data_IF_077722648100
#
_entry.id   IF_077722648100
#
_cell.length_a   1.000
_cell.length_b   1.000
_cell.length_c   1.000
_cell.angle_alpha   90.00
_cell.angle_beta   90.00
_cell.angle_gamma   90.00
#
_symmetry.space_group_name_H-M   'P 1'
#
loop_
_entity.id
_entity.type
_entity.pdbx_description
1 polymer ?
#
# COMPACT_ATOMS: atom_id res chain seq x y z
N UNK A 1 -16.80 8.10 2.48
CA UNK A 1 -16.15 6.50 2.29
C UNK A 1 -14.82 6.66 2.77
N UNK A 2 -14.58 5.70 3.47
CA UNK A 2 -12.78 5.65 3.41
C UNK A 2 -12.79 4.02 2.51
N UNK A 3 -11.64 3.96 1.79
CA UNK A 3 -11.20 2.71 1.51
C UNK A 3 -9.63 2.61 1.62
N UNK A 4 -9.48 1.41 2.19
CA UNK A 4 -8.49 0.79 2.47
C UNK A 4 -7.92 -0.21 2.13
N UNK A 5 -6.77 0.22 1.12
CA UNK A 5 -6.29 -0.66 0.13
C UNK A 5 -5.13 -1.22 0.93
N UNK A 6 -4.94 -2.71 1.06
CA UNK A 6 -4.06 -3.64 1.65
C UNK A 6 -2.27 -3.61 0.72
N UNK A 7 -1.28 -4.39 0.82
CA UNK A 7 0.21 -4.38 0.53
C UNK A 7 -0.01 -5.68 -0.34
N UNK A 8 0.88 -5.90 -1.06
CA UNK A 8 1.52 -7.18 -1.98
C UNK A 8 1.68 -8.44 -1.24
N UNK A 9 0.90 -9.61 -1.44
CA UNK A 9 0.89 -11.28 -0.56
C UNK A 9 0.10 -10.65 0.54
N UNK A 10 -0.67 -9.66 0.83
CA UNK A 10 -1.74 -9.44 2.20
C UNK A 10 -3.24 -9.31 1.84
N UNK A 11 -3.97 -8.93 2.22
CA UNK A 11 -5.69 -9.25 2.29
C UNK A 11 -6.31 -7.72 3.22
N UNK A 12 -7.48 -7.99 2.90
CA UNK A 12 -8.37 -6.87 4.19
C UNK A 12 -8.03 -7.50 5.71
N UNK A 13 -7.46 -8.43 5.32
CA UNK A 13 -7.27 -8.92 7.22
C UNK A 13 -6.41 -7.85 7.63
N UNK A 14 -5.27 -7.15 7.09
CA UNK A 14 -4.73 -6.67 7.84
C UNK A 14 -5.49 -5.57 8.04
N UNK A 15 -6.23 -5.14 7.98
CA UNK A 15 -7.35 -3.51 8.28
C UNK A 15 -7.81 -4.24 9.52
N UNK A 16 -8.26 -5.29 10.05
CA UNK A 16 -9.33 -5.79 11.28
C UNK A 16 -8.93 -5.23 12.10
N UNK A 17 -8.00 -4.81 12.82
CA UNK A 17 -7.64 -3.94 14.07
C UNK A 17 -8.41 -2.47 13.74
N UNK A 18 -7.81 -2.38 12.77
CA UNK A 18 -8.34 -0.63 12.33
C UNK A 18 -9.43 -0.63 12.06
N UNK A 19 -9.92 -1.02 10.93
CA UNK A 19 -11.78 -1.30 10.53
C UNK A 19 -12.64 -0.94 11.40
N UNK A 20 -12.73 -1.91 12.46
CA UNK A 20 -13.65 -1.80 13.19
C UNK A 20 -14.42 -0.49 13.95
N UNK A 21 -13.28 0.06 13.95
CA UNK A 21 -12.98 1.23 14.94
C UNK A 21 -13.78 2.78 13.73
N UNK A 22 -12.89 2.69 12.70
CA UNK A 22 -13.40 3.54 11.42
C UNK A 22 -15.00 3.36 10.83
N UNK A 23 -15.27 2.09 11.24
CA UNK A 23 -16.76 1.87 10.76
C UNK A 23 -17.50 2.32 12.05
N UNK A 24 -17.25 3.00 13.06
CA UNK A 24 -18.56 3.85 14.11
C UNK A 24 -18.68 4.83 13.14
N UNK A 25 -17.71 5.43 12.43
CA UNK A 25 -18.11 6.77 12.27
C UNK A 25 -17.98 7.19 10.94
N UNK A 26 -17.52 6.30 9.67
CA UNK A 26 -17.64 6.11 8.16
C UNK A 26 -17.96 5.01 7.58
N UNK A 27 -18.41 4.90 6.12
CA UNK A 27 -18.41 3.76 5.45
C UNK A 27 -17.02 3.24 5.23
N UNK A 28 -16.89 2.22 5.39
CA UNK A 28 -15.21 1.72 5.48
C UNK A 28 -15.33 0.67 4.65
N UNK A 29 -14.63 0.49 3.33
CA UNK A 29 -14.56 -0.13 1.81
C UNK A 29 -12.67 -1.14 2.25
N UNK A 30 -12.70 -2.08 2.71
CA UNK A 30 -11.44 -2.91 2.51
C UNK A 30 -11.29 -4.28 1.72
N UNK A 31 -11.61 -4.06 0.22
CA UNK A 31 -11.64 -5.23 -0.48
C UNK A 31 -10.08 -5.61 -0.97
N UNK A 32 -10.28 -7.21 -0.70
CA UNK A 32 -9.21 -7.74 -1.23
C UNK A 32 -8.78 -7.18 -2.75
N UNK A 33 -7.55 -7.27 -3.36
CA UNK A 33 -7.17 -7.03 -4.60
C UNK A 33 -6.90 -8.35 -5.31
N UNK A 34 -7.58 -7.84 -6.87
CA UNK A 34 -7.32 -9.18 -7.55
C UNK A 34 -6.25 -9.58 -7.28
N UNK A 35 -6.41 -11.36 -7.42
CA UNK A 35 -5.21 -12.07 -7.25
C UNK A 35 -4.75 -12.16 -5.60
N UNK A 36 -5.76 -11.16 -4.87
CA UNK A 36 -5.10 -11.39 -3.72
C UNK A 36 -6.38 -11.73 -2.46
N UNK A 37 -6.26 -12.50 -1.29
CA UNK A 37 -6.68 -12.71 -0.07
C UNK A 37 -7.80 -13.49 -1.02
N UNK A 38 -9.07 -13.68 -0.56
CA UNK A 38 -10.30 -14.64 -1.14
C UNK A 38 -10.97 -13.81 -2.45
N UNK A 39 -10.47 -12.97 -2.90
CA UNK A 39 -10.39 -12.57 -4.73
C UNK A 39 -9.90 -13.59 -5.84
N UNK A 40 -10.69 -13.41 -6.76
CA UNK A 40 -10.57 -14.67 -7.53
C UNK A 40 -8.54 -13.72 -8.57
N UNK A 41 -7.86 -14.66 -8.75
CA UNK A 41 -6.80 -14.29 -9.69
C UNK A 41 -7.45 -14.37 -11.57
N UNK A 42 -7.97 -13.86 -11.50
CA UNK A 42 -7.41 -14.23 -13.28
C UNK A 42 -6.64 -14.06 -14.11
N UNK A 43 -6.36 -14.61 -15.14
CA UNK A 43 -5.55 -14.31 -16.48
C UNK A 43 -6.06 -12.45 -17.06
N UNK A 44 -4.84 -11.48 -16.49
CA UNK A 44 -5.01 -10.15 -17.01
C UNK A 44 -4.01 -8.91 -16.32
N UNK A 45 -4.37 -7.76 -16.73
CA UNK A 45 -3.53 -7.16 -15.79
C UNK A 45 -3.60 -7.22 -14.69
N UNK A 46 -2.35 -7.01 -13.76
CA UNK A 46 -2.35 -6.36 -12.53
C UNK A 46 -1.28 -5.16 -12.20
N UNK A 47 -1.41 -4.23 -13.52
CA UNK A 47 -0.66 -2.79 -12.87
C UNK A 47 -1.37 -2.03 -11.80
N UNK A 48 -0.63 -0.96 -11.50
CA UNK A 48 -1.34 0.07 -10.42
C UNK A 48 -2.47 0.49 -11.06
N UNK A 49 -2.41 0.66 -12.92
CA UNK A 49 -3.54 1.34 -13.40
C UNK A 49 -4.90 0.37 -13.44
N UNK A 50 -4.47 -1.22 -13.24
CA UNK A 50 -6.05 -1.89 -13.51
C UNK A 50 -6.35 -2.26 -12.15
N UNK A 51 -5.75 -1.80 -11.28
CA UNK A 51 -6.22 -2.12 -9.73
C UNK A 51 -6.39 -0.57 -9.22
N UNK A 52 -5.85 0.68 -9.90
CA UNK A 52 -6.74 1.37 -9.40
C UNK A 52 -8.38 1.73 -10.02
N UNK A 53 -8.21 1.36 -11.76
CA UNK A 53 -9.55 1.04 -12.07
C UNK A 53 -10.86 0.01 -11.42
N UNK A 54 -10.36 -1.12 -11.17
CA UNK A 54 -11.08 -2.04 -10.03
C UNK A 54 -11.64 -1.45 -8.44
N UNK A 55 -11.14 -0.59 -8.67
CA UNK A 55 -11.37 0.23 -7.01
C UNK A 55 -12.71 1.38 -7.19
N UNK A 56 -12.24 1.89 -8.70
CA UNK A 56 -13.22 2.80 -9.32
C UNK A 56 -14.47 2.38 -9.43
N UNK A 57 -14.31 1.02 -9.90
CA UNK A 57 -16.02 0.12 -10.48
C UNK A 57 -16.28 -0.43 -9.05
N UNK A 58 -15.48 -0.89 -7.95
CA UNK A 58 -16.04 -1.39 -6.88
C UNK A 58 -17.12 -0.26 -6.02
N UNK A 59 -16.34 0.98 -6.52
CA UNK A 59 -17.09 2.30 -5.46
C UNK A 59 -18.23 2.45 -6.71
N UNK A 60 -18.21 2.38 -7.91
CA UNK A 60 -19.61 2.70 -8.45
C UNK A 60 -20.95 1.49 -8.48
N UNK A 61 -20.27 0.61 -8.53
CA UNK A 61 -21.33 -0.73 -8.20
C UNK A 61 -21.94 -0.70 -6.51
N UNK A 62 -20.91 0.25 -5.08
CA UNK A 62 -21.92 0.19 -4.32
C UNK A 62 -22.54 1.71 -3.53
N UNK A 63 -22.32 2.39 -4.86
CA UNK A 63 -22.96 3.87 -5.25
C UNK A 63 -22.42 4.87 -4.27
N UNK A 64 -20.69 5.04 -4.44
CA UNK A 64 -19.86 5.47 -3.83
C UNK A 64 -19.15 6.64 -4.92
N UNK A 65 -19.77 7.42 -5.55
CA UNK A 65 -18.74 8.65 -6.50
C UNK A 65 -17.58 8.81 -6.13
N UNK A 66 -17.23 9.03 -5.00
CA UNK A 66 -15.94 9.60 -4.46
C UNK A 66 -15.48 8.66 -3.06
N UNK A 67 -14.16 9.09 -2.83
CA UNK A 67 -13.55 8.24 -1.34
C UNK A 67 -12.36 9.22 -0.61
N UNK A 68 -12.58 9.04 0.30
CA UNK A 68 -10.48 8.96 0.81
C UNK A 68 -10.28 7.91 0.70
N UNK A 69 -8.65 7.58 0.47
CA UNK A 69 -8.10 6.64 -0.05
C UNK A 69 -6.63 6.55 0.55
N UNK A 70 -7.02 5.31 1.53
CA UNK A 70 -6.02 5.17 2.37
C UNK A 70 -4.86 3.78 1.88
N UNK A 71 -3.48 4.01 1.72
CA UNK A 71 -3.20 2.57 1.12
C UNK A 71 -2.23 2.06 1.68
N UNK A 72 -2.04 1.11 1.97
CA UNK A 72 -0.35 0.15 2.45
C UNK A 72 0.45 -0.29 1.24
N UNK A 73 1.82 -0.02 1.41
CA UNK A 73 2.65 -0.51 0.93
C UNK A 73 2.55 -0.68 -0.49
N UNK A 74 2.28 -1.60 -1.70
CA UNK A 74 1.24 -1.77 -2.89
C UNK A 74 0.40 -0.57 -2.67
N UNK A 75 -0.72 -0.78 -1.85
CA UNK A 75 -2.23 -0.48 -2.17
C UNK A 75 -1.38 0.98 -1.81
N UNK A 76 -0.55 1.69 -1.10
CA UNK A 76 -0.46 3.04 -1.04
C UNK A 76 0.29 3.35 -2.90
N UNK A 77 0.87 2.36 -3.46
CA UNK A 77 0.97 2.91 -4.98
C UNK A 77 -0.51 3.29 -5.69
N UNK A 78 -1.23 1.93 -5.67
CA UNK A 78 -2.35 2.17 -5.75
C UNK A 78 -3.53 3.16 -5.79
N UNK A 79 -3.42 3.86 -4.16
CA UNK A 79 -3.63 4.91 -3.71
C UNK A 79 -3.33 6.13 -4.56
N UNK A 80 -2.32 6.21 -4.96
CA UNK A 80 -1.29 7.49 -5.61
C UNK A 80 -2.01 7.23 -7.00
N UNK A 81 -1.69 5.64 -7.91
CA UNK A 81 -2.32 5.97 -9.08
C UNK A 81 -3.92 6.09 -9.48
N UNK A 82 -5.02 5.54 -8.33
CA UNK A 82 -6.10 6.20 -8.19
C UNK A 82 -6.57 7.66 -8.41
N UNK A 83 -5.56 8.03 -7.33
CA UNK A 83 -5.85 10.00 -7.63
C UNK A 83 -5.04 10.43 -8.99
N UNK A 84 -4.55 10.38 -9.45
CA UNK A 84 -3.73 10.29 -10.53
C UNK A 84 -4.85 10.09 -11.93
N UNK A 85 -5.78 9.37 -11.91
CA UNK A 85 -6.43 8.51 -12.87
C UNK A 85 -7.50 8.91 -12.65
N UNK A 86 -8.11 9.33 -11.49
CA UNK A 86 -9.76 9.56 -10.70
C UNK A 86 -9.08 10.96 -9.85
N UNK A 87 -9.02 11.89 -10.47
CA UNK A 87 -8.46 12.85 -9.44
C UNK A 87 -9.76 13.28 -8.87
N UNK A 88 -10.99 13.47 -9.72
CA UNK A 88 -12.58 13.88 -9.28
C UNK A 88 -13.42 12.65 -8.14
N UNK A 89 -12.11 11.50 -8.29
CA UNK A 89 -13.32 10.85 -7.02
C UNK A 89 -12.24 10.64 -6.23
N UNK A 90 -11.11 11.38 -5.60
CA UNK A 90 -10.28 11.04 -4.90
C UNK A 90 -10.61 12.53 -3.37
N UNK A 91 -11.03 12.19 -2.63
CA UNK A 91 -11.41 13.00 -1.30
C UNK A 91 -9.96 14.04 -0.49
N UNK A 92 -9.48 12.78 -0.29
CA UNK A 92 -8.24 12.72 0.53
C UNK A 92 -7.31 11.32 -0.05
N UNK A 93 -6.08 11.50 0.10
CA UNK A 93 -4.89 10.74 0.11
C UNK A 93 -4.14 10.06 1.32
N UNK A 94 -4.18 9.14 2.09
CA UNK A 94 -3.33 8.78 3.12
C UNK A 94 -2.43 7.40 2.07
N UNK A 95 -1.16 7.41 2.69
CA UNK A 95 -0.08 6.54 2.10
C UNK A 95 0.60 5.88 3.68
N UNK A 96 0.59 4.66 3.47
CA UNK A 96 1.12 3.93 4.74
C UNK A 96 2.25 3.12 4.21
N UNK A 97 3.46 3.51 4.57
CA UNK A 97 4.50 2.24 4.19
C UNK A 97 4.84 2.53 2.66
N UNK A 98 4.40 3.16 2.01
CA UNK A 98 3.84 3.41 0.69
C UNK A 98 4.96 3.04 -0.53
N UNK A 99 4.93 1.75 -1.39
CA UNK A 99 5.57 1.55 -2.62
C UNK A 99 5.55 3.02 -3.75
N UNK A 100 6.30 3.04 -4.41
CA UNK A 100 5.82 4.44 -5.75
C UNK A 100 6.82 5.70 -4.78
N UNK A 101 7.25 5.90 -3.87
CA UNK A 101 8.19 7.39 -3.59
C UNK A 101 9.46 7.24 -3.64
N UNK A 102 10.44 5.89 -4.39
CA UNK A 102 11.56 6.01 -3.92
C UNK A 102 12.31 4.70 -4.49
N UNK A 103 13.40 4.69 -5.13
CA UNK A 103 13.94 3.14 -5.72
C UNK A 103 14.11 1.90 -4.46
N UNK A 104 14.62 2.59 -3.52
CA UNK A 104 14.86 1.58 -2.66
C UNK A 104 13.53 0.52 -2.11
N UNK A 105 13.81 -0.79 -2.03
CA UNK A 105 13.18 -1.76 -1.84
C UNK A 105 13.56 -2.94 -1.15
N UNK A 106 13.16 -3.89 -0.37
CA UNK A 106 14.05 -5.02 0.27
C UNK A 106 14.25 -5.73 -0.83
N UNK A 107 15.91 -6.47 -0.69
CA UNK A 107 16.18 -7.31 -1.63
C UNK A 107 15.83 -8.40 -1.99
N UNK A 108 15.16 -8.86 -1.14
CA UNK A 108 14.33 -10.17 -1.00
C UNK A 108 12.73 -9.94 -2.78
N UNK A 109 12.35 -8.58 -2.45
CA UNK A 109 11.47 -8.27 -3.39
C UNK A 109 11.93 -8.23 -4.59
N UNK A 110 12.94 -7.62 -4.22
CA UNK A 110 13.94 -7.38 -5.82
C UNK A 110 14.53 -9.33 -6.51
N UNK A 111 15.03 -9.71 -5.58
CA UNK A 111 14.98 -10.91 -6.21
C UNK A 111 13.86 -12.19 -6.62
N UNK A 112 12.72 -11.37 -6.29
CA UNK A 112 11.51 -12.16 -6.59
C UNK A 112 11.24 -11.94 -7.88
N UNK A 113 11.59 -10.89 -8.33
CA UNK A 113 11.18 -10.07 -10.32
C UNK A 113 12.00 -11.22 -11.15
N UNK A 114 13.14 -11.58 -10.67
CA UNK A 114 14.00 -12.44 -11.63
C UNK A 114 13.33 -13.35 -12.24
N UNK A 115 13.53 -14.01 -13.79
CA UNK A 115 13.29 -14.98 -14.47
C UNK A 115 13.45 -16.44 -13.33
N UNK A 116 12.59 -17.34 -13.05
CA UNK A 116 12.30 -18.35 -12.92
C UNK A 116 12.14 -18.25 -11.25
N UNK A 117 12.36 -17.09 -10.45
CA UNK A 117 11.48 -17.06 -9.18
C UNK A 117 9.84 -17.78 -9.21
N UNK A 118 9.13 -17.68 -9.81
CA UNK A 118 7.85 -18.70 -9.99
C UNK A 118 8.29 -19.94 -9.63
N UNK A 119 9.33 -20.42 -9.87
CA UNK A 119 9.46 -21.76 -9.82
C UNK A 119 10.62 -22.31 -7.91
N UNK A 120 10.98 -21.36 -7.74
CA UNK A 120 12.00 -21.03 -6.27
C UNK A 120 10.98 -21.06 -5.56
N UNK A 121 10.15 -20.15 -5.51
CA UNK A 121 9.19 -19.72 -4.53
C UNK A 121 8.23 -20.66 -3.82
N UNK A 122 7.80 -21.76 -4.23
CA UNK A 122 7.00 -22.76 -3.95
C UNK A 122 8.13 -23.34 -3.19
N UNK A 123 9.28 -24.01 -3.55
CA UNK A 123 10.01 -24.36 -2.76
C UNK A 123 10.71 -24.37 -0.91
N UNK A 124 11.15 -22.54 -1.29
CA UNK A 124 11.37 -21.59 -0.35
C UNK A 124 9.72 -21.61 0.86
N UNK A 125 8.27 -21.48 0.33
CA UNK A 125 6.97 -21.70 0.74
C UNK A 125 6.58 -23.40 1.56
N UNK A 126 7.53 -24.45 0.81
CA UNK A 126 7.16 -26.03 1.03
C UNK A 126 8.27 -26.17 2.53
N UNK A 127 9.28 -25.59 2.35
CA UNK A 127 10.41 -26.09 3.18
C UNK A 127 9.88 -25.91 4.73
N UNK A 128 10.22 -26.76 5.32
CA UNK A 128 9.85 -26.92 7.00
C UNK A 128 10.59 -25.58 7.48
N UNK A 129 11.42 -25.02 7.29
CA UNK A 129 11.80 -23.81 7.40
C UNK A 129 10.70 -23.09 8.00
N UNK A 130 9.67 -22.63 7.65
CA UNK A 130 8.38 -21.95 8.09
C UNK A 130 8.50 -22.62 9.12
N UNK A 131 7.97 -23.93 9.90
CA UNK A 131 7.38 -24.49 10.79
C UNK A 131 9.01 -24.42 11.96
N UNK A 132 9.59 -24.47 11.17
CA UNK A 132 11.28 -24.12 12.36
C UNK A 132 11.38 -22.33 12.75
N UNK A 133 10.90 -21.63 11.67
CA UNK A 133 10.68 -20.27 12.16
C UNK A 133 9.48 -20.01 12.86
N UNK A 134 8.50 -21.09 13.03
CA UNK A 134 7.23 -20.58 13.72
C UNK A 134 7.81 -21.51 15.51
N UNK A 135 8.65 -22.33 15.00
CA UNK A 135 9.23 -22.75 16.43
C UNK A 135 10.15 -22.21 17.10
N UNK A 136 10.46 -21.47 16.68
CA UNK A 136 11.70 -20.44 16.72
C UNK A 136 11.32 -19.26 17.30
N UNK A 137 10.27 -18.30 16.50
CA UNK A 137 9.55 -17.37 17.06
C UNK A 137 8.68 -17.92 18.31
N UNK A 138 8.21 -19.19 18.39
CA UNK A 138 7.58 -19.45 19.41
C UNK A 138 8.01 -19.66 21.06
N UNK A 139 9.52 -20.15 20.69
CA UNK A 139 10.40 -20.31 21.49
C UNK A 139 10.75 -18.74 21.97
N UNK A 140 11.09 -17.81 21.16
CA UNK A 140 11.52 -16.29 21.15
C UNK A 140 10.42 -15.72 22.14
N UNK A 141 9.10 -15.65 21.88
CA UNK A 141 7.91 -15.02 22.46
C UNK A 141 7.83 -15.67 23.82
N UNK A 142 8.17 -16.74 24.59
CA UNK A 142 7.95 -17.32 25.61
C UNK A 142 9.29 -16.88 26.29
N UNK A 143 10.63 -16.22 25.28
CA UNK A 143 11.50 -15.05 26.43
C UNK A 143 10.91 -14.08 26.29
N UNK A 144 10.01 -13.62 26.04
CA UNK A 144 9.48 -11.87 25.81
C UNK A 144 10.75 -11.69 24.39
N UNK A 145 10.86 -12.08 23.99
CA UNK A 145 11.38 -11.69 22.55
C UNK A 145 10.30 -11.90 21.39
N UNK A 146 9.29 -10.69 20.81
CA UNK A 146 8.21 -11.29 20.00
C UNK A 146 9.32 -10.98 18.55
N UNK A 147 9.13 -11.98 17.82
CA UNK A 147 9.76 -12.00 16.46
C UNK A 147 8.68 -10.31 15.72
N UNK A 148 9.20 -9.24 14.81
CA UNK A 148 8.84 -8.29 14.58
C UNK A 148 7.50 -8.76 13.64
N UNK A 149 6.59 -8.05 13.75
CA UNK A 149 5.46 -7.80 12.83
C UNK A 149 5.71 -8.19 11.83
N UNK A 150 6.68 -7.77 11.10
CA UNK A 150 7.36 -7.93 9.49
C UNK A 150 7.29 -9.24 8.73
N UNK A 151 8.20 -9.92 10.47
CA UNK A 151 8.65 -11.33 9.71
C UNK A 151 7.25 -12.38 9.92
N UNK A 152 6.45 -12.27 10.50
CA UNK A 152 5.37 -12.76 10.79
C UNK A 152 4.61 -12.72 9.71
N UNK A 153 4.12 -11.21 8.88
CA UNK A 153 3.82 -11.17 7.62
C UNK A 153 4.29 -11.48 6.40
N UNK A 154 5.36 -11.22 6.51
CA UNK A 154 6.27 -11.63 5.43
C UNK A 154 6.18 -13.42 5.21
N UNK A 155 5.95 -14.23 6.33
CA UNK A 155 6.14 -15.62 7.21
C UNK A 155 4.38 -16.09 6.28
N UNK A 156 3.30 -15.35 6.80
CA UNK A 156 2.44 -15.28 6.07
C UNK A 156 1.94 -15.10 4.81
N UNK A 157 2.31 -14.08 4.05
CA UNK A 157 2.12 -14.02 2.90
C UNK A 157 2.84 -15.03 1.67
N UNK A 158 3.80 -15.39 2.70
CA UNK A 158 4.69 -17.17 1.80
C UNK A 158 3.69 -17.84 1.63
N UNK A 159 2.96 -18.35 2.74
CA UNK A 159 1.87 -19.27 2.55
C UNK A 159 1.02 -19.03 1.62
N UNK A 160 0.35 -18.37 1.24
CA UNK A 160 -0.10 -18.01 0.30
C UNK A 160 0.30 -18.57 -1.11
N UNK A 161 1.44 -18.52 -1.23
CA UNK A 161 2.10 -18.40 -2.47
C UNK A 161 2.54 -19.54 -2.84
N UNK A 162 1.64 -20.85 -2.02
CA UNK A 162 1.42 -22.25 -2.26
C UNK A 162 0.55 -22.10 -3.23
N UNK A 163 -0.36 -21.65 -3.67
CA UNK A 163 -1.39 -21.65 -4.36
C UNK A 163 -0.99 -21.19 -6.09
N UNK A 164 -1.10 -21.52 -6.85
CA UNK A 164 -0.36 -21.17 -8.12
C UNK A 164 -1.67 -20.01 -8.48
N UNK A 165 -2.28 -19.79 -9.01
CA UNK A 165 -2.63 -18.96 -9.28
C UNK A 165 -2.41 -17.42 -7.94
N UNK A 166 -2.71 -17.74 -7.11
CA UNK A 166 -2.05 -16.53 -6.41
C UNK A 166 -0.70 -16.17 -6.59
N UNK A 167 0.12 -17.33 -6.89
CA UNK A 167 1.55 -17.05 -7.30
C UNK A 167 2.16 -16.32 -8.57
N UNK A 168 1.24 -16.76 -9.40
CA UNK A 168 1.19 -15.74 -11.03
C UNK A 168 0.82 -14.45 -10.92
N UNK A 169 -0.05 -14.21 -10.08
CA UNK A 169 -1.07 -12.63 -9.57
C UNK A 169 0.34 -11.92 -9.13
N UNK A 170 0.81 -12.39 -7.97
CA UNK A 170 2.15 -12.27 -7.13
C UNK A 170 3.30 -11.96 -8.42
N UNK A 171 3.58 -12.81 -8.69
CA UNK A 171 4.49 -12.56 -9.53
C UNK A 171 4.15 -11.25 -10.58
N UNK A 172 3.07 -11.17 -11.28
CA UNK A 172 2.80 -10.39 -12.62
C UNK A 172 2.37 -9.02 -11.42
N UNK A 173 1.77 -8.75 -10.19
CA UNK A 173 1.64 -7.46 -9.44
C UNK A 173 3.52 -7.32 -9.12
N UNK A 174 4.09 -7.97 -8.84
CA UNK A 174 5.62 -7.84 -8.42
C UNK A 174 6.48 -7.27 -9.82
N UNK A 175 6.55 -8.11 -10.41
CA UNK A 175 7.20 -7.36 -11.85
C UNK A 175 6.46 -6.10 -12.39
N UNK A 176 5.04 -6.04 -12.32
CA UNK A 176 4.52 -4.71 -12.84
C UNK A 176 4.99 -3.31 -11.89
N UNK A 177 5.52 -3.75 -10.48
CA UNK A 177 6.21 -2.39 -9.93
C UNK A 177 7.72 -2.47 -9.19
N UNK A 178 7.95 -3.56 -9.26
CA UNK A 178 9.61 -4.38 -8.80
C UNK A 178 10.28 -4.45 -9.78
N UNK A 179 11.53 -4.26 -10.20
CA UNK A 179 12.81 -4.71 -11.14
C UNK A 179 13.89 -5.03 -10.24
N UNK A 180 15.04 -5.55 -11.26
CA UNK A 180 15.93 -6.05 -9.98
C UNK A 180 17.08 -4.78 -9.45
N UNK A 181 16.75 -3.91 -10.17
CA UNK A 181 17.61 -2.08 -9.74
C UNK A 181 16.56 -1.35 -8.51
N UNK A 182 15.37 -2.08 -8.26
CA UNK A 182 14.52 -1.38 -6.93
C UNK A 182 13.36 -1.36 -7.31
N UNK A 183 12.72 -0.05 -6.89
CA UNK A 183 10.91 -0.18 -7.22
C UNK A 183 11.28 0.51 -8.85
N UNK A 184 10.66 -0.15 -10.02
CA UNK A 184 10.17 0.48 -11.19
C UNK A 184 9.25 1.76 -11.67
N UNK A 185 8.13 1.37 -10.81
CA UNK A 185 7.19 2.93 -10.81
C UNK A 185 7.63 4.03 -9.66
N UNK A 186 7.80 4.84 -10.14
CA UNK A 186 8.39 6.40 -9.25
C UNK A 186 7.27 7.48 -9.08
N UNK A 187 6.39 7.58 -8.62
CA UNK A 187 5.35 8.98 -8.42
C UNK A 187 6.40 10.08 -7.95
N UNK A 188 7.85 10.25 -7.76
CA UNK A 188 8.19 11.69 -7.43
C UNK A 188 7.67 12.58 -8.55
N UNK A 189 7.55 12.25 -9.71
CA UNK A 189 7.90 12.85 -10.66
C UNK A 189 6.42 13.32 -11.24
N UNK A 190 5.22 12.71 -10.33
CA UNK A 190 3.75 13.44 -10.29
C UNK A 190 3.17 13.85 -8.85
N UNK A 191 3.97 14.08 -8.05
CA UNK A 191 3.75 14.51 -7.10
C UNK A 191 2.45 15.77 -6.42
N UNK A 192 3.26 16.89 -7.64
CA UNK A 192 2.04 17.89 -8.29
C UNK A 192 1.31 17.71 -8.27
N UNK A 193 0.44 16.74 -8.89
CA UNK A 193 -1.04 16.33 -8.68
C UNK A 193 -1.54 15.96 -7.38
N UNK A 194 -0.48 15.60 -6.63
CA UNK A 194 -1.78 15.33 -5.24
C UNK A 194 -1.00 17.25 -4.27
N UNK A 195 -0.96 17.77 -5.05
CA UNK A 195 -1.11 19.57 -4.41
C UNK A 195 -2.05 19.87 -4.24
N UNK A 196 -3.11 19.60 -4.13
CA UNK A 196 -5.21 20.04 -4.07
C UNK A 196 -5.53 19.21 -3.53
N UNK A 197 -4.91 17.55 -3.07
CA UNK A 197 -5.68 17.01 -2.32
C UNK A 197 -4.99 16.65 -1.02
N UNK A 198 -5.95 16.63 0.03
CA UNK A 198 -5.45 16.81 1.86
C UNK A 198 -4.32 15.25 1.69
N UNK A 199 -3.05 15.19 1.89
CA UNK A 199 -2.47 14.27 2.04
C UNK A 199 -1.56 13.64 3.08
N UNK A 200 -2.04 12.73 3.72
CA UNK A 200 -0.88 12.28 4.73
C UNK A 200 0.14 11.27 4.47
N UNK A 201 0.99 11.27 4.93
CA UNK A 201 2.18 10.16 5.01
C UNK A 201 2.34 9.69 6.65
N UNK A 202 2.22 8.04 6.60
CA UNK A 202 2.44 7.25 7.96
C UNK A 202 3.20 6.29 7.37
N UNK A 203 4.84 6.64 8.57
CA UNK A 203 5.58 5.62 8.57
C UNK A 203 6.34 5.02 9.57
N UNK A 204 6.41 3.66 9.19
CA UNK A 204 7.21 3.17 10.53
C UNK A 204 8.68 3.43 10.55
N UNK A 205 9.55 4.30 11.50
CA UNK A 205 10.58 4.52 11.84
C UNK A 205 11.99 3.19 11.67
N UNK A 206 11.31 1.77 11.98
CA UNK A 206 11.83 0.62 11.90
C UNK A 206 11.28 -0.38 10.28
N UNK A 207 10.80 0.31 9.17
CA UNK A 207 10.29 -0.24 8.31
C UNK A 207 11.78 -0.80 7.23
N UNK A 208 11.82 -2.44 7.46
CA UNK A 208 12.51 -2.61 6.73
C UNK A 208 12.90 -3.31 5.19
N UNK A 209 11.24 -3.14 4.58
CA UNK A 209 11.19 -3.05 3.27
C UNK A 209 11.04 -2.12 2.58
N UNK A 210 10.73 -0.94 2.42
CA UNK A 210 10.60 0.55 2.27
C UNK A 210 10.97 1.48 3.33
N UNK A 211 12.47 2.15 2.88
CA UNK A 211 13.44 2.93 3.81
C UNK A 211 12.06 4.74 4.35
N UNK A 212 11.82 4.74 5.80
CA UNK A 212 11.22 5.91 6.35
C UNK A 212 11.61 6.86 5.23
N UNK A 213 12.66 7.71 4.98
CA UNK A 213 13.77 8.69 3.80
C UNK A 213 12.49 8.70 2.52
N UNK A 214 11.92 7.81 1.96
CA UNK A 214 10.52 8.08 1.06
C UNK A 214 9.56 8.85 1.12
N UNK A 215 8.90 8.18 2.63
CA UNK A 215 7.95 9.43 3.36
C UNK A 215 8.41 10.44 3.55
N UNK A 216 9.43 10.67 4.41
CA UNK A 216 10.36 12.36 4.42
C UNK A 216 10.77 13.16 3.57
N UNK A 217 11.10 12.09 1.97
CA UNK A 217 11.56 13.03 0.89
C UNK A 217 10.21 13.77 0.05
N UNK A 218 9.09 12.55 0.31
CA UNK A 218 7.92 13.11 -0.16
C UNK A 218 7.36 14.16 0.30
N UNK A 219 7.25 13.96 1.65
CA UNK A 219 6.57 15.32 2.55
C UNK A 219 7.46 16.64 2.33
N UNK A 220 8.77 16.45 2.34
CA UNK A 220 9.72 17.73 1.60
C UNK A 220 9.68 18.32 0.41
N UNK A 221 8.56 17.56 -0.55
CA UNK A 221 8.78 17.88 -1.87
C UNK A 221 6.96 18.43 -2.23
N UNK A 222 5.84 18.13 -0.88
CA UNK A 222 4.34 18.12 -1.35
C UNK A 222 4.38 19.27 0.43
N UNK A 223 4.65 20.38 -0.16
CA UNK A 223 4.23 21.28 0.61
C UNK A 223 2.43 21.21 1.24
N UNK A 224 2.36 21.09 2.14
CA UNK A 224 0.79 20.76 3.00
C UNK A 224 0.69 19.33 3.25
N UNK A 225 1.57 18.54 2.82
CA UNK A 225 1.04 16.91 3.55
C UNK A 225 1.44 17.61 4.85
N UNK A 226 1.38 16.10 5.37
CA UNK A 226 1.23 15.80 7.05
C UNK A 226 2.17 14.19 7.27
N UNK A 227 3.37 14.43 7.91
CA UNK A 227 3.99 13.15 7.74
C UNK A 227 4.12 13.03 9.40
N UNK A 228 3.76 11.82 9.68
CA UNK A 228 3.29 10.65 10.64
C UNK A 228 4.90 9.59 10.85
N UNK A 229 6.03 10.08 11.40
CA UNK A 229 6.58 8.87 11.85
C UNK A 229 6.24 7.87 13.67
N UNK A 230 6.14 7.03 13.19
CA UNK A 230 5.63 5.46 13.93
C UNK A 230 7.10 4.82 15.02
N UNK A 231 7.44 5.39 15.60
CA UNK A 231 8.74 5.17 16.43
C UNK A 231 8.26 3.44 17.04
N UNK A 232 7.85 2.82 17.01
CA UNK A 232 7.80 1.17 17.13
C UNK A 232 7.22 0.50 16.28
N UNK A 233 7.49 1.32 15.34
CA UNK A 233 6.65 0.45 14.06
C UNK A 233 7.80 -0.24 12.89
N UNK A 234 7.37 -1.46 12.50
CA UNK A 234 8.19 -1.48 11.40
C UNK A 234 7.28 -1.32 10.04
N UNK A 235 7.34 -2.00 8.78
CA UNK A 235 6.52 -1.90 7.66
C UNK A 235 5.10 -1.87 7.70
N UNK A 236 4.47 -2.54 9.02
CA UNK A 236 2.88 -2.27 9.21
C UNK A 236 2.22 -1.79 10.44
N UNK A 237 2.31 -0.38 10.49
CA UNK A 237 1.80 0.77 11.40
C UNK A 237 0.37 0.25 11.80
N UNK A 238 -0.61 -0.23 10.94
CA UNK A 238 -1.53 -1.21 11.30
C UNK A 238 -1.98 -2.13 12.11
N UNK A 239 -0.74 -2.99 12.22
CA UNK A 239 -1.08 -4.31 13.17
C UNK A 239 0.13 -3.83 14.43
N UNK A 240 1.26 -3.06 14.52
CA UNK A 240 1.91 -2.32 15.44
C UNK A 240 1.62 -1.41 16.10
N UNK A 241 0.75 -0.73 15.70
CA UNK A 241 0.23 0.48 16.41
C UNK A 241 -0.80 0.96 15.94
N UNK A 242 -2.19 -0.15 16.32
CA UNK A 242 -3.53 0.24 15.45
C UNK A 242 -4.12 1.30 15.79
N UNK A 243 -3.90 1.86 17.77
CA UNK A 243 -4.91 2.69 17.69
C UNK A 243 -4.14 4.22 17.75
N UNK A 244 -3.02 3.77 17.28
CA UNK A 244 -1.92 5.53 16.72
C UNK A 244 -2.79 6.11 15.38
N UNK A 245 -2.57 4.99 14.78
CA UNK A 245 -2.89 4.85 13.06
C UNK A 245 -4.43 5.53 13.19
N UNK A 246 -5.15 5.01 13.75
CA UNK A 246 -6.95 5.21 14.11
C UNK A 246 -6.51 6.78 14.41
N UNK A 247 -6.40 7.18 15.19
CA UNK A 247 -6.04 8.59 16.56
C UNK A 247 -6.14 9.01 14.60
N UNK A 248 -4.48 9.10 14.20
CA UNK A 248 -4.17 9.47 13.09
C UNK A 248 -5.40 9.80 11.85
N UNK A 249 -5.81 8.72 11.53
CA UNK A 249 -7.00 8.87 10.11
C UNK A 249 -7.83 9.33 10.81
N UNK A 250 -8.66 9.28 11.96
CA UNK A 250 -9.38 10.23 12.20
C UNK A 250 -9.17 11.64 12.15
N UNK A 251 -8.40 11.87 13.15
CA UNK A 251 -7.95 13.61 13.23
C UNK A 251 -7.24 13.77 11.71
N UNK A 252 -7.36 13.49 11.12
CA UNK A 252 -6.62 14.06 9.08
C UNK A 252 -7.80 14.11 8.93
N UNK A 253 -9.32 13.13 8.71
CA UNK A 253 -10.28 13.12 8.18
C UNK A 253 -11.23 14.51 8.50
N UNK A 254 -10.99 14.89 9.89
CA UNK A 254 -11.88 15.87 10.64
C UNK A 254 -10.77 17.18 10.21
N UNK A 255 -9.86 17.68 10.45
CA UNK A 255 -9.29 18.45 10.51
C UNK A 255 -8.97 18.89 8.86
N UNK A 256 -9.22 18.12 8.16
CA UNK A 256 -9.21 18.59 6.30
C UNK A 256 -10.67 18.58 5.90
N UNK A 257 -10.59 19.33 5.01
CA UNK A 257 -11.46 19.65 3.54
C UNK A 257 -11.31 18.82 2.90
N UNK A 258 -12.66 17.48 2.15
CA UNK A 258 -12.10 17.20 0.82
C UNK A 258 -11.90 17.93 -0.24
N UNK A 259 -11.01 17.13 -1.04
CA UNK A 259 -10.96 17.83 -2.32
C UNK A 259 -11.72 17.87 -3.21
N UNK A 260 -11.96 19.07 -3.88
CA UNK A 260 -13.10 19.31 -5.18
C UNK A 260 -12.35 19.53 -6.17
N UNK A 261 -11.59 18.73 -7.19
CA UNK A 261 -11.36 18.65 -8.64
C UNK A 261 -12.01 18.53 -9.32
N UNK A 262 -12.35 19.02 -10.42
CA UNK A 262 -13.38 19.42 -11.37
C UNK A 262 -12.56 19.44 -12.85
N UNK A 263 -12.94 19.15 -13.84
CA UNK A 263 -12.02 19.18 -15.11
C UNK A 263 -11.12 20.40 -15.28
N UNK A 264 -12.08 21.90 -15.11
CA UNK A 264 -11.48 23.31 -14.96
C UNK A 264 -10.19 23.22 -14.19
N UNK A 265 -10.11 22.16 -12.81
CA UNK A 265 -8.93 22.71 -11.59
C UNK A 265 -7.81 21.77 -12.35
N UNK A 266 -8.54 20.50 -12.95
CA UNK A 266 -7.12 19.66 -13.31
C UNK A 266 -6.29 20.01 -14.45
N UNK A 267 -6.87 20.85 -15.16
CA UNK A 267 -6.24 21.20 -16.18
C UNK A 267 -5.17 22.31 -15.63
N UNK A 268 -6.01 23.52 -14.78
CA UNK A 268 -4.60 24.40 -14.70
C UNK A 268 -3.49 24.03 -13.42
N UNK A 269 -3.76 22.56 -12.79
CA UNK A 269 -2.57 21.73 -12.76
C UNK A 269 -1.66 21.31 -13.54
N UNK A 270 -2.59 20.77 -15.09
CA UNK A 270 -1.51 20.16 -16.29
C UNK A 270 -0.64 20.94 -17.20
N UNK A 271 -1.53 22.62 -16.93
CA UNK A 271 -0.65 23.28 -17.83
C UNK A 271 0.59 23.76 -17.57
N UNK A 272 1.38 23.91 -16.40
CA UNK A 272 2.43 24.58 -16.17
C UNK A 272 3.44 22.88 -16.20
N UNK A 273 2.92 21.99 -16.23
CA UNK A 273 4.11 20.72 -16.72
C UNK A 273 3.61 20.48 -17.68
N UNK A 274 3.48 20.77 -18.52
CA UNK A 274 3.27 20.74 -20.07
C UNK A 274 4.28 21.84 -20.48
N UNK A 275 4.43 23.27 -20.14
CA UNK A 275 5.17 24.25 -20.39
C UNK A 275 6.54 24.22 -20.01
N UNK A 276 6.57 22.87 -18.57
CA UNK A 276 8.46 23.07 -18.73
C UNK A 276 8.97 22.36 -19.53
N UNK A 277 10.27 23.30 -19.84
CA UNK A 277 11.21 22.30 -20.96
C UNK A 277 11.62 20.49 -20.08
N UNK A 278 11.54 20.08 -21.14
CA UNK A 278 11.95 18.61 -21.28
C UNK A 278 13.11 18.10 -21.00
#
# INVERSE_FOLDING_TARGET
>A
VLVLIHGITSSSATWERVMPYLARHYTVIAPDLIGHGSSEAPRGDYSLGAHASNIRDLLLVLGHERASVVGHSLGGGIAMQFAYQFPERCERLALIDSGGLGREVNVLLRAATLPGAEFVLPLLAATRLLDAGRLVGGVLGRLGLRARTDVQEIAHGHATLSDASARAAFVHTLRAVVEPGGQRVEAANRLYLSAHIPFLLVWGAHDSIIPAAHGEATHAQVPGSRLELFADSGHFPQLDEPQRLIDVLVDFVESTEPATLDAERWRELLEPALAAPR
#
